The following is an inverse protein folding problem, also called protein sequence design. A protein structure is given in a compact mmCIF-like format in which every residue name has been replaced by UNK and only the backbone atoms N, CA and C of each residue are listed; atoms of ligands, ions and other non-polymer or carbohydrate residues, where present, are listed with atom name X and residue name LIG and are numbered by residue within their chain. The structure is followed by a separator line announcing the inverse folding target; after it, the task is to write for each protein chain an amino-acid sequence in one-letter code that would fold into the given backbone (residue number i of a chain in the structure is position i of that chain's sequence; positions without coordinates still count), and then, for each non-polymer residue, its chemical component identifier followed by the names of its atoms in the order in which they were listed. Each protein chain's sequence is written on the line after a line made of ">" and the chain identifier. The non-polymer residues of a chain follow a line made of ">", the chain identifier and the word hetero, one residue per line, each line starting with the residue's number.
data_IF_226362904912
#
_entry.id   IF_226362904912
#
_cell.length_a   1.000
_cell.length_b   1.000
_cell.length_c   1.000
_cell.angle_alpha   90.00
_cell.angle_beta   90.00
_cell.angle_gamma   90.00
#
_symmetry.space_group_name_H-M   'P 1'
#
loop_
_entity.id
_entity.type
_entity.pdbx_description
1 polymer ?
#
# COMPACT_ATOMS: atom_id res chain seq x y z
N UNK A 1 -34.59 -35.46 -34.59
CA UNK A 1 -36.03 -34.53 -33.43
C UNK A 1 -36.79 -35.14 -32.87
N UNK A 2 -36.40 -34.50 -31.04
CA UNK A 2 -36.84 -33.22 -30.91
C UNK A 2 -35.77 -32.81 -29.78
N UNK A 3 -35.41 -31.92 -29.62
CA UNK A 3 -34.92 -31.32 -28.23
C UNK A 3 -35.95 -31.28 -26.84
N UNK A 4 -35.50 -31.55 -25.87
CA UNK A 4 -36.41 -31.01 -24.27
C UNK A 4 -35.58 -30.00 -24.14
N UNK A 5 -35.99 -28.71 -23.87
CA UNK A 5 -35.59 -27.49 -23.22
C UNK A 5 -36.03 -27.15 -22.29
N UNK A 6 -35.51 -27.82 -20.83
CA UNK A 6 -36.61 -27.69 -19.62
C UNK A 6 -36.45 -25.93 -19.58
N UNK A 7 -37.14 -25.09 -19.01
CA UNK A 7 -36.89 -24.00 -18.33
C UNK A 7 -36.71 -23.90 -16.79
N UNK A 8 -34.85 -23.66 -16.51
CA UNK A 8 -34.07 -23.49 -14.94
C UNK A 8 -35.03 -22.12 -14.48
N UNK A 9 -35.56 -22.49 -13.82
CA UNK A 9 -36.52 -21.37 -12.61
C UNK A 9 -35.55 -20.63 -11.88
N UNK A 10 -35.18 -19.76 -11.73
CA UNK A 10 -34.03 -18.74 -10.59
C UNK A 10 -34.83 -18.63 -9.75
N UNK A 11 -34.80 -19.39 -8.83
CA UNK A 11 -35.54 -18.97 -7.35
C UNK A 11 -34.33 -18.21 -6.90
N UNK A 12 -34.71 -16.95 -5.92
CA UNK A 12 -33.55 -16.20 -5.51
C UNK A 12 -33.87 -16.62 -4.10
N UNK A 13 -33.15 -17.61 -3.21
CA UNK A 13 -32.80 -18.16 -2.20
C UNK A 13 -31.86 -17.16 -1.51
N UNK A 14 -32.83 -15.85 -0.60
CA UNK A 14 -32.41 -15.46 0.20
C UNK A 14 -31.04 -15.66 1.40
N UNK A 15 -31.28 -16.48 1.42
CA UNK A 15 -30.03 -17.26 2.49
C UNK A 15 -29.17 -17.39 2.19
N UNK A 16 -29.01 -18.62 0.54
CA UNK A 16 -27.11 -18.23 0.38
C UNK A 16 -26.93 -16.99 -0.16
N UNK A 17 -27.41 -15.84 -0.58
CA UNK A 17 -27.10 -14.27 -0.76
C UNK A 17 -26.18 -14.23 0.92
N UNK A 18 -26.72 -14.08 1.55
CA UNK A 18 -26.41 -13.82 3.26
C UNK A 18 -24.85 -14.43 3.59
N UNK A 19 -25.05 -15.58 3.17
CA UNK A 19 -23.84 -16.66 3.33
C UNK A 19 -22.43 -16.30 2.17
N UNK A 20 -22.80 -15.96 1.17
CA UNK A 20 -22.00 -15.33 0.16
C UNK A 20 -21.30 -14.07 0.61
N UNK A 21 -21.93 -13.16 0.97
CA UNK A 21 -21.69 -12.08 1.70
C UNK A 21 -20.65 -12.27 3.32
N UNK A 22 -21.00 -12.84 3.62
CA UNK A 22 -20.18 -13.37 4.71
C UNK A 22 -18.89 -14.07 4.79
N UNK A 23 -18.92 -14.50 3.66
CA UNK A 23 -18.16 -15.44 3.48
C UNK A 23 -17.31 -14.50 2.84
N UNK A 24 -17.42 -13.65 1.43
CA UNK A 24 -16.60 -12.96 0.76
C UNK A 24 -16.12 -11.71 2.24
N UNK A 25 -16.69 -11.63 3.14
CA UNK A 25 -16.25 -10.64 4.24
C UNK A 25 -15.02 -11.29 5.37
N UNK A 26 -15.56 -12.56 5.35
CA UNK A 26 -14.03 -13.07 6.01
C UNK A 26 -13.31 -13.82 5.17
N UNK A 27 -13.16 -13.93 3.94
CA UNK A 27 -12.21 -14.13 3.06
C UNK A 27 -11.33 -12.53 2.91
N UNK A 28 -12.27 -11.50 3.29
CA UNK A 28 -11.57 -10.24 2.86
C UNK A 28 -10.87 -9.66 4.27
N UNK A 29 -11.40 -10.37 5.50
CA UNK A 29 -10.33 -10.13 6.74
C UNK A 29 -9.22 -10.90 6.53
N UNK A 30 -9.29 -11.80 6.21
CA UNK A 30 -8.09 -12.90 6.37
C UNK A 30 -7.17 -12.81 5.01
N UNK A 31 -7.46 -12.13 3.83
CA UNK A 31 -6.34 -11.37 3.13
C UNK A 31 -5.76 -9.68 3.95
N UNK A 32 -6.85 -9.25 4.57
CA UNK A 32 -6.04 -7.90 5.58
C UNK A 32 -5.13 -8.61 6.40
N UNK A 33 -5.30 -9.70 7.31
CA UNK A 33 -4.14 -10.37 8.13
C UNK A 33 -3.00 -11.02 7.20
N UNK A 34 -3.41 -11.43 6.47
CA UNK A 34 -1.76 -12.26 5.69
C UNK A 34 -1.24 -11.02 5.33
N UNK A 35 -2.15 -9.78 4.73
CA UNK A 35 -1.41 -8.83 4.03
C UNK A 35 -0.85 -7.98 5.19
N UNK A 36 -0.78 -7.88 6.41
CA UNK A 36 0.21 -7.36 7.56
C UNK A 36 1.34 -7.96 7.73
N UNK A 37 1.13 -9.20 7.83
CA UNK A 37 2.90 -9.92 7.64
C UNK A 37 3.68 -9.50 6.64
N UNK A 38 3.40 -9.80 5.10
CA UNK A 38 3.62 -9.12 4.10
C UNK A 38 4.65 -7.51 4.39
N UNK A 39 3.50 -6.68 4.63
CA UNK A 39 3.48 -5.08 4.51
C UNK A 39 4.47 -4.76 5.39
N UNK A 40 4.49 -5.32 6.88
CA UNK A 40 5.62 -5.55 7.94
C UNK A 40 7.12 -6.21 7.66
N UNK A 41 7.21 -6.92 6.36
CA UNK A 41 8.50 -7.58 6.44
C UNK A 41 8.58 -7.00 4.61
N UNK A 42 7.83 -6.07 3.68
CA UNK A 42 8.29 -4.68 3.24
C UNK A 42 8.61 -3.61 3.42
N UNK A 43 7.91 -3.31 4.73
CA UNK A 43 8.87 -1.95 5.59
C UNK A 43 9.91 -2.22 5.82
N UNK A 44 10.14 -3.48 6.34
CA UNK A 44 11.28 -3.77 7.08
C UNK A 44 13.02 -3.96 5.60
N UNK A 45 12.16 -4.72 4.56
CA UNK A 45 12.92 -4.50 3.20
C UNK A 45 13.52 -3.20 2.94
N UNK A 46 12.51 -2.23 2.67
CA UNK A 46 12.61 -1.00 2.49
C UNK A 46 13.45 0.02 3.68
N UNK A 47 13.56 -0.41 4.30
CA UNK A 47 14.14 0.31 5.71
C UNK A 47 15.54 0.16 5.43
N UNK A 48 16.10 -1.26 4.90
CA UNK A 48 17.33 -1.59 4.80
C UNK A 48 17.55 -0.82 3.42
N UNK A 49 16.90 -0.74 2.51
CA UNK A 49 17.21 -0.68 1.35
C UNK A 49 17.45 1.09 1.60
N UNK A 50 16.98 1.56 2.46
CA UNK A 50 16.79 3.29 2.53
C UNK A 50 18.15 3.55 3.56
N UNK A 51 19.26 2.50 4.70
CA UNK A 51 19.96 2.69 5.00
C UNK A 51 21.49 2.47 3.81
N UNK A 52 21.14 1.84 3.19
CA UNK A 52 22.30 1.06 2.19
C UNK A 52 22.21 2.24 1.02
N UNK A 53 20.92 3.22 0.47
CA UNK A 53 20.82 4.09 -0.50
C UNK A 53 21.79 5.26 0.79
N UNK A 54 21.47 5.34 1.95
CA UNK A 54 22.28 6.51 2.43
C UNK A 54 23.58 6.51 2.86
N UNK A 55 24.06 5.33 2.86
CA UNK A 55 25.71 5.09 2.52
C UNK A 55 26.04 5.31 1.38
N UNK A 56 25.22 4.70 0.49
CA UNK A 56 25.81 5.11 -1.33
C UNK A 56 25.71 6.37 -1.26
N UNK A 57 24.73 7.32 -0.82
CA UNK A 57 24.45 9.03 -0.84
C UNK A 57 25.42 9.64 0.15
N UNK A 58 26.17 8.86 1.37
CA UNK A 58 27.25 9.62 1.82
C UNK A 58 28.48 9.35 0.92
N UNK A 59 28.86 8.36 0.37
CA UNK A 59 30.00 8.01 -0.29
C UNK A 59 29.94 8.56 -1.84
N UNK A 60 29.17 9.40 -1.98
CA UNK A 60 28.69 10.24 -3.31
C UNK A 60 28.57 11.45 -2.93
N UNK A 61 27.96 11.98 -1.90
CA UNK A 61 28.65 13.26 -1.38
C UNK A 61 29.83 13.56 -1.35
N UNK A 62 30.54 12.59 -0.74
CA UNK A 62 32.50 12.32 -0.46
C UNK A 62 32.98 12.81 -1.89
N UNK A 63 31.97 12.17 -2.86
CA UNK A 63 33.09 12.28 -4.63
C UNK A 63 31.90 13.74 -4.55
N UNK A 64 30.80 14.49 -4.42
CA UNK A 64 30.57 15.53 -4.84
C UNK A 64 31.02 16.44 -3.81
N UNK A 65 31.72 16.62 -3.01
CA UNK A 65 32.52 17.55 -2.36
C UNK A 65 33.78 17.89 -3.43
N UNK A 66 34.28 16.92 -3.90
CA UNK A 66 35.37 16.99 -4.93
C UNK A 66 34.93 18.08 -6.12
N UNK A 67 33.55 18.42 -6.58
CA UNK A 67 33.34 19.36 -7.17
C UNK A 67 32.56 19.64 -8.30
N UNK A 68 31.56 17.95 -8.86
CA UNK A 68 30.76 17.49 -9.85
C UNK A 68 29.84 18.02 -10.34
N UNK A 69 28.99 18.87 -9.26
CA UNK A 69 27.63 19.02 -9.80
C UNK A 69 27.14 20.40 -9.50
N UNK A 70 26.43 21.09 -10.68
CA UNK A 70 25.90 22.12 -11.52
C UNK A 70 24.64 22.71 -10.40
N UNK A 71 24.40 24.22 -10.49
CA UNK A 71 23.22 24.61 -9.75
C UNK A 71 21.97 24.09 -10.54
N UNK A 72 21.87 23.38 -11.92
CA UNK A 72 20.50 23.06 -12.41
C UNK A 72 20.21 21.41 -11.64
N UNK A 73 21.48 20.98 -11.27
CA UNK A 73 21.01 19.40 -10.60
C UNK A 73 21.04 19.31 -9.02
N UNK A 74 21.45 20.54 -8.62
CA UNK A 74 20.64 21.05 -7.15
C UNK A 74 19.18 21.37 -7.13
N UNK A 75 18.84 22.51 -8.27
CA UNK A 75 17.77 22.83 -8.08
C UNK A 75 16.67 21.38 -8.73
N UNK A 76 17.12 20.64 -9.52
CA UNK A 76 16.25 19.24 -9.88
C UNK A 76 16.11 18.55 -8.77
N UNK A 77 16.89 18.24 -7.66
CA UNK A 77 17.45 17.08 -7.04
C UNK A 77 16.31 17.80 -5.57
N UNK A 78 15.84 19.03 -5.71
CA UNK A 78 14.89 19.77 -4.61
C UNK A 78 13.76 19.55 -5.46
N UNK A 79 13.29 19.55 -6.52
CA UNK A 79 11.72 19.59 -6.97
C UNK A 79 11.67 17.74 -6.87
N UNK A 80 12.55 16.64 -7.04
CA UNK A 80 12.24 15.19 -7.00
C UNK A 80 11.78 15.13 -5.16
N UNK A 81 12.86 15.85 -4.48
CA UNK A 81 12.36 15.58 -3.25
C UNK A 81 10.96 16.47 -2.63
N UNK A 82 10.55 17.53 -3.21
CA UNK A 82 9.06 18.22 -2.32
C UNK A 82 8.15 17.00 -3.14
N UNK A 83 8.74 16.35 -4.22
CA UNK A 83 7.66 15.43 -4.55
C UNK A 83 7.78 13.83 -3.64
N UNK A 84 8.64 13.59 -3.69
CA UNK A 84 8.53 12.77 -2.50
C UNK A 84 7.94 13.07 -0.90
N UNK A 85 8.32 14.39 -0.51
CA UNK A 85 7.63 14.65 0.41
C UNK A 85 6.08 15.05 0.64
N UNK A 86 5.48 15.22 -0.99
CA UNK A 86 4.08 15.23 -1.22
C UNK A 86 3.41 13.89 -0.70
N UNK A 87 4.12 12.52 -1.03
CA UNK A 87 3.93 11.50 -1.25
C UNK A 87 3.80 10.74 0.55
N UNK A 88 4.68 11.64 0.92
CA UNK A 88 4.65 11.25 2.65
C UNK A 88 4.05 11.92 3.26
N UNK A 89 3.60 12.75 3.27
CA UNK A 89 2.34 13.30 4.31
C UNK A 89 1.38 12.50 3.94
N UNK A 90 1.02 12.72 2.83
CA UNK A 90 -0.29 12.19 2.63
C UNK A 90 -0.45 10.57 2.66
N UNK A 91 0.58 10.01 3.39
CA UNK A 91 0.98 8.61 4.11
C UNK A 91 0.83 8.86 5.38
N UNK A 92 1.47 10.17 5.81
CA UNK A 92 0.96 9.98 7.42
C UNK A 92 -0.32 10.56 7.68
N UNK A 93 -1.06 11.50 6.80
CA UNK A 93 -2.17 11.66 7.28
C UNK A 93 -3.42 10.59 6.85
N UNK A 94 -2.84 8.92 6.21
CA UNK A 94 -3.52 8.04 5.99
C UNK A 94 -3.63 7.65 7.49
N UNK A 95 -2.42 7.70 8.25
CA UNK A 95 -1.81 6.30 9.35
C UNK A 95 -2.81 7.55 10.28
N UNK A 96 -2.69 8.45 10.59
CA UNK A 96 -3.21 9.49 11.59
C UNK A 96 -4.83 9.26 11.05
N UNK A 97 -5.41 8.96 10.15
CA UNK A 97 -6.82 8.88 10.29
C UNK A 97 -7.31 6.99 10.34
N UNK A 98 -6.65 6.10 10.20
CA UNK A 98 -6.38 4.79 10.28
C UNK A 98 -6.60 4.88 12.27
N UNK A 99 -5.46 5.48 12.94
CA UNK A 99 -5.62 5.38 14.19
C UNK A 99 -6.54 6.14 15.16
N UNK A 100 -6.98 7.02 14.08
CA UNK A 100 -7.97 7.64 15.36
C UNK A 100 -9.61 7.03 15.06
N UNK A 101 -9.68 6.03 13.47
CA UNK A 101 -10.72 4.94 13.04
C UNK A 101 -10.60 4.12 14.59
N UNK A 102 -8.94 3.37 14.52
CA UNK A 102 -9.08 2.80 15.37
C UNK A 102 -9.29 2.42 16.75
N UNK A 103 -8.80 3.99 17.08
CA UNK A 103 -9.09 4.62 18.44
C UNK A 103 -10.77 5.18 18.75
N UNK A 104 -11.44 5.19 17.80
CA UNK A 104 -13.09 5.51 18.05
C UNK A 104 -14.02 4.10 17.48
N UNK A 105 -12.80 3.07 17.63
CA UNK A 105 -13.84 1.56 17.59
C UNK A 105 -13.30 0.96 18.93
N UNK A 106 -12.45 1.35 19.43
CA UNK A 106 -12.18 1.03 21.11
C UNK A 106 -12.96 1.62 22.31
N UNK A 107 -14.28 0.97 21.87
CA UNK A 107 -15.29 1.12 22.86
C UNK A 107 -15.98 -0.25 22.90
#
# INVERSE_FOLDING_TARGET
>A
MAMNVSPVVFGIDTKGALQEVLAARDAASSATAAGAGSIASDIGQVGKDFVATLEKAEATSIKGIKGEATAYEVASAVMDAEQALRMAVSIRDKVVSAYLEISRMQI
#
